data_IF_384739619189
#
_entry.id   IF_384739619189
#
_cell.length_a   1.000
_cell.length_b   1.000
_cell.length_c   1.000
_cell.angle_alpha   90.00
_cell.angle_beta   90.00
_cell.angle_gamma   90.00
#
_symmetry.space_group_name_H-M   'P 1'
#
loop_
_entity.id
_entity.type
_entity.pdbx_description
1 polymer ?
#
# COMPACT_ATOMS: atom_id res chain seq x y z
N UNK A 1 14.28 0.96 1.73
CA UNK A 1 13.19 2.30 2.02
C UNK A 1 14.24 3.35 1.78
N UNK A 2 15.42 3.70 2.99
CA UNK A 2 16.48 4.74 3.15
C UNK A 2 16.72 4.92 1.79
N UNK A 3 17.47 3.76 1.24
CA UNK A 3 18.17 4.23 0.01
C UNK A 3 17.11 4.81 -1.44
N UNK A 4 16.18 4.41 -1.06
CA UNK A 4 14.72 4.51 -2.35
C UNK A 4 14.72 6.18 -1.76
N UNK A 5 14.37 6.91 -0.47
CA UNK A 5 14.03 8.13 -0.11
C UNK A 5 14.98 8.89 -0.71
N UNK A 6 16.59 8.24 -0.32
CA UNK A 6 17.64 9.24 -1.27
C UNK A 6 17.44 9.35 -2.48
N UNK A 7 17.14 8.20 -3.46
CA UNK A 7 17.46 8.39 -4.42
C UNK A 7 16.22 9.45 -4.95
N UNK A 8 15.06 9.36 -4.48
CA UNK A 8 13.89 10.17 -4.61
C UNK A 8 13.84 11.77 -3.90
N UNK A 9 14.93 12.06 -3.56
CA UNK A 9 14.87 13.45 -2.88
C UNK A 9 14.00 13.84 -1.17
N UNK A 10 13.62 12.12 -1.17
CA UNK A 10 12.25 12.42 0.11
C UNK A 10 13.27 12.41 1.30
N UNK A 11 13.21 13.87 2.21
CA UNK A 11 14.07 13.87 3.62
C UNK A 11 13.46 12.98 4.85
N UNK A 12 12.06 13.44 4.51
CA UNK A 12 10.71 12.71 5.36
C UNK A 12 9.63 12.15 4.84
N UNK A 13 9.66 11.08 5.65
CA UNK A 13 7.75 10.75 5.30
C UNK A 13 7.06 10.62 6.56
N UNK A 14 5.65 11.48 6.59
CA UNK A 14 4.52 11.31 7.19
C UNK A 14 3.92 9.84 7.75
N UNK A 15 5.32 8.95 8.13
CA UNK A 15 4.44 7.46 8.29
C UNK A 15 3.87 7.42 9.74
N UNK A 16 4.08 8.16 11.09
CA UNK A 16 3.04 8.31 12.03
C UNK A 16 1.31 8.30 11.69
N UNK A 17 0.46 8.08 12.61
CA UNK A 17 -0.83 8.51 12.13
C UNK A 17 -1.27 10.12 12.71
N UNK A 18 -0.03 10.41 13.62
CA UNK A 18 -0.37 11.83 13.91
C UNK A 18 0.48 13.00 12.52
N UNK A 19 0.71 12.39 11.67
CA UNK A 19 1.24 13.29 10.43
C UNK A 19 2.87 13.27 10.93
N UNK A 20 3.30 12.83 11.95
CA UNK A 20 4.77 13.02 12.11
C UNK A 20 5.90 12.80 11.12
N UNK A 21 6.61 13.84 11.01
CA UNK A 21 7.89 13.51 9.77
C UNK A 21 8.57 12.86 10.43
N UNK A 22 8.73 11.65 9.52
CA UNK A 22 9.92 10.27 10.10
C UNK A 22 11.22 10.49 9.26
N UNK A 23 12.05 10.75 9.97
CA UNK A 23 13.71 10.77 9.26
C UNK A 23 14.53 9.28 8.72
N UNK A 24 13.34 8.92 9.64
CA UNK A 24 14.02 7.12 9.39
C UNK A 24 13.29 5.81 9.53
N UNK A 25 12.36 5.53 8.82
CA UNK A 25 11.34 4.67 8.70
C UNK A 25 12.22 3.42 9.12
N UNK A 26 11.30 2.83 9.83
CA UNK A 26 11.34 1.20 10.39
C UNK A 26 10.51 0.06 9.50
N UNK A 27 10.97 -0.48 9.13
CA UNK A 27 10.31 -1.83 8.42
C UNK A 27 9.05 -2.05 9.11
N UNK A 28 8.62 -2.15 10.29
CA UNK A 28 7.62 -1.99 11.28
C UNK A 28 6.64 -1.00 10.57
N UNK A 29 6.75 0.24 10.77
CA UNK A 29 6.30 1.19 10.50
C UNK A 29 5.69 1.18 8.94
N UNK A 30 6.57 0.90 7.91
CA UNK A 30 5.73 0.71 7.15
C UNK A 30 5.05 -0.73 6.88
N UNK A 31 4.95 -1.77 7.43
CA UNK A 31 4.14 -2.58 7.67
C UNK A 31 2.79 -2.33 8.07
N UNK A 32 3.03 -1.42 9.15
CA UNK A 32 1.64 -0.91 9.81
C UNK A 32 0.88 -0.21 9.15
N UNK A 33 1.65 0.31 8.03
CA UNK A 33 0.98 1.28 6.97
C UNK A 33 0.07 0.44 6.41
N UNK A 34 0.28 -0.67 5.57
CA UNK A 34 -0.46 -1.45 5.03
C UNK A 34 -1.31 -2.42 6.10
N UNK A 35 -1.69 -2.56 7.65
CA UNK A 35 -1.95 -3.48 8.54
C UNK A 35 -3.50 -3.18 7.56
N UNK A 36 -3.99 -3.27 7.48
CA UNK A 36 -5.40 -2.36 7.19
C UNK A 36 -5.94 -2.73 6.13
N UNK A 37 -4.97 -2.86 4.95
CA UNK A 37 -5.17 -3.26 3.35
C UNK A 37 -5.52 -4.46 3.97
N UNK A 38 -6.63 -4.80 3.03
CA UNK A 38 -7.92 -6.02 2.98
C UNK A 38 -8.67 -6.21 1.35
N UNK A 39 -8.35 -7.08 1.07
CA UNK A 39 -9.62 -7.69 -0.24
C UNK A 39 -10.79 -8.55 0.07
N UNK A 40 -11.49 -8.27 0.03
CA UNK A 40 -13.13 -8.91 0.00
C UNK A 40 -13.40 -9.67 -1.26
N UNK A 41 -13.51 -11.39 -1.25
CA UNK A 41 -14.20 -11.90 -2.20
C UNK A 41 -15.23 -12.08 -1.34
N UNK A 42 -16.48 -11.89 -2.70
CA UNK A 42 -17.80 -11.96 -2.44
C UNK A 42 -18.09 -13.31 -3.10
N UNK A 43 -18.80 -14.61 -2.20
CA UNK A 43 -18.54 -15.98 -2.84
C UNK A 43 -20.03 -16.46 -3.05
N UNK A 44 -20.73 -16.62 -4.10
CA UNK A 44 -22.04 -17.63 -4.10
C UNK A 44 -21.63 -19.49 -4.05
N UNK A 45 -21.84 -19.63 -3.09
CA UNK A 45 -21.42 -21.04 -2.86
C UNK A 45 -20.06 -21.12 -2.91
N UNK A 46 -19.32 -22.17 -3.66
CA UNK A 46 -18.52 -21.87 -4.41
C UNK A 46 -17.27 -21.03 -5.18
N UNK A 47 -18.56 -20.14 -5.62
CA UNK A 47 -17.82 -19.93 -6.81
C UNK A 47 -17.69 -17.96 -6.46
N UNK A 48 -16.80 -17.57 -6.85
CA UNK A 48 -16.44 -16.18 -6.46
C UNK A 48 -17.75 -14.94 -7.14
N UNK A 49 -18.03 -14.64 -7.26
CA UNK A 49 -19.49 -13.55 -7.93
C UNK A 49 -18.70 -11.90 -7.80
N UNK A 50 -17.79 -11.57 -6.23
CA UNK A 50 -17.31 -10.51 -6.74
C UNK A 50 -16.06 -10.28 -6.18
N UNK A 51 -15.51 -9.42 -6.31
CA UNK A 51 -14.02 -8.79 -5.57
C UNK A 51 -14.03 -7.19 -5.75
N UNK A 52 -13.91 -7.07 -3.91
CA UNK A 52 -13.64 -5.82 -3.71
C UNK A 52 -12.18 -5.58 -3.25
N UNK A 53 -11.62 -5.10 -3.99
CA UNK A 53 -10.22 -4.52 -3.92
C UNK A 53 -9.62 -3.89 -2.88
N UNK A 54 -8.72 -3.61 -2.42
CA UNK A 54 -7.98 -2.90 -1.27
C UNK A 54 -8.16 -1.14 -1.65
N UNK A 55 -8.58 -0.55 -1.42
CA UNK A 55 -8.52 0.90 -1.53
C UNK A 55 -7.24 1.45 -0.56
N UNK A 56 -6.43 1.76 -1.52
CA UNK A 56 -5.12 2.51 -1.08
C UNK A 56 -5.19 4.00 -0.85
N UNK A 57 -4.62 4.47 -0.16
CA UNK A 57 -4.63 6.55 -0.52
C UNK A 57 -3.50 6.74 -0.89
N UNK A 58 -3.33 7.80 -1.33
CA UNK A 58 -2.09 8.07 -2.55
C UNK A 58 -0.84 8.13 -1.67
N UNK A 59 -0.52 8.37 -0.51
CA UNK A 59 0.16 7.81 0.60
C UNK A 59 1.11 6.63 0.33
N UNK A 60 0.40 5.71 -0.02
CA UNK A 60 0.38 4.15 0.80
C UNK A 60 0.77 4.08 -1.01
N UNK A 61 0.16 4.43 -2.23
CA UNK A 61 1.00 4.31 -3.36
C UNK A 61 2.06 4.71 -3.54
N UNK A 62 2.38 6.17 -2.91
CA UNK A 62 3.62 6.68 -3.00
C UNK A 62 4.96 5.41 -2.35
N UNK A 63 4.38 5.20 -1.02
CA UNK A 63 5.04 4.25 -0.67
C UNK A 63 5.67 2.82 -1.16
N UNK A 64 4.51 2.67 -2.07
CA UNK A 64 4.57 0.99 -3.08
C UNK A 64 5.53 1.33 -4.00
N UNK A 65 5.52 2.62 -4.79
CA UNK A 65 6.54 3.34 -6.04
C UNK A 65 7.55 3.43 -5.30
N UNK A 66 7.95 3.93 -4.12
CA UNK A 66 9.35 4.15 -3.27
C UNK A 66 10.00 2.74 -3.23
N UNK A 67 9.21 1.49 -2.63
CA UNK A 67 9.67 0.31 -2.49
C UNK A 67 10.02 -0.57 -4.09
N UNK A 68 9.33 -0.15 -5.08
CA UNK A 68 9.12 -0.74 -5.86
C UNK A 68 8.50 -1.91 -6.24
N UNK A 69 7.55 -1.90 -5.41
CA UNK A 69 6.05 -2.76 -6.03
C UNK A 69 4.56 -2.37 -6.25
N UNK A 70 4.55 -3.03 -7.40
CA UNK A 70 3.59 -2.85 -8.21
C UNK A 70 2.13 -2.86 -7.76
N UNK A 71 1.30 -2.05 -8.16
CA UNK A 71 0.04 -2.23 -7.35
C UNK A 71 -0.72 -3.39 -7.80
N UNK A 72 -0.59 -4.12 -8.67
CA UNK A 72 -1.27 -5.21 -8.77
C UNK A 72 -1.11 -6.21 -8.17
N UNK A 73 0.05 -5.98 -6.87
CA UNK A 73 0.33 -6.90 -6.01
C UNK A 73 -1.01 -6.36 -4.61
N UNK A 74 -1.76 -5.37 -4.86
CA UNK A 74 -2.84 -5.20 -3.80
C UNK A 74 -4.15 -4.59 -4.70
N UNK A 75 -4.07 -4.89 -6.22
CA UNK A 75 -5.36 -4.53 -6.79
C UNK A 75 -5.72 -5.48 -7.73
N UNK A 76 -7.07 -6.37 -7.75
CA UNK A 76 -7.04 -7.38 -8.70
C UNK A 76 -6.94 -6.35 -9.83
N UNK A 77 -6.15 -6.64 -11.23
CA UNK A 77 -6.57 -6.58 -12.52
C UNK A 77 -8.30 -6.92 -12.80
N UNK A 78 -9.07 -5.88 -12.18
CA UNK A 78 -10.63 -6.29 -12.81
C UNK A 78 -10.23 -6.10 -14.13
N UNK A 79 -10.54 -7.65 -15.19
CA UNK A 79 -11.15 -7.47 -16.25
C UNK A 79 -12.47 -7.22 -16.85
N UNK A 80 -12.71 -5.85 -16.92
CA UNK A 80 -13.51 -5.66 -17.10
C UNK A 80 -14.60 -6.86 -18.41
N UNK A 81 -15.67 -6.86 -17.86
CA UNK A 81 -16.46 -8.16 -19.11
C UNK A 81 -17.89 -7.37 -19.18
#
# INVERSE_FOLDING_TARGET
MRLAMAANGHNDLPLYPEQRKCRHPTTEQVLRLFSLAQRNRLCQGDQPVQLFDTKLSEFQLQILKLLGVPKSAYLAENQKK
#
